data_IF_263570256753
#
_entry.id   IF_263570256753
#
_cell.length_a   1.000
_cell.length_b   1.000
_cell.length_c   1.000
_cell.angle_alpha   90.00
_cell.angle_beta   90.00
_cell.angle_gamma   90.00
#
_symmetry.space_group_name_H-M   'P 1'
#
loop_
_entity.id
_entity.type
_entity.pdbx_description
1 polymer ?
#
# COMPACT_ATOMS: atom_id res chain seq x y z
N UNK A 1 -28.25 -11.74 10.72
CA UNK A 1 -27.30 -11.16 9.24
C UNK A 1 -26.99 -10.06 9.26
N UNK A 2 -25.90 -9.77 9.74
CA UNK A 2 -25.47 -8.20 9.61
C UNK A 2 -24.01 -7.56 9.91
N UNK A 3 -22.93 -8.29 9.21
CA UNK A 3 -21.88 -8.31 8.32
C UNK A 3 -21.49 -6.91 7.78
N UNK A 4 -21.39 -5.42 8.53
CA UNK A 4 -21.03 -4.19 7.54
C UNK A 4 -20.19 -2.90 8.49
N UNK A 5 -19.72 -3.82 9.86
CA UNK A 5 -19.24 -2.41 10.59
C UNK A 5 -17.76 -3.12 10.67
N UNK A 6 -17.16 -4.12 10.19
CA UNK A 6 -15.81 -4.57 10.60
C UNK A 6 -14.90 -3.65 9.65
N UNK A 7 -14.94 -3.00 8.68
CA UNK A 7 -13.82 -2.53 7.57
C UNK A 7 -13.21 -1.03 8.47
N UNK A 8 -13.97 -0.19 8.65
CA UNK A 8 -13.55 1.03 8.52
C UNK A 8 -12.62 1.17 9.77
N UNK A 9 -13.04 0.16 11.08
CA UNK A 9 -12.37 0.03 12.29
C UNK A 9 -10.60 -1.32 11.88
N UNK A 10 -11.17 -1.73 11.34
CA UNK A 10 -9.78 -2.32 10.60
C UNK A 10 -8.97 -2.11 10.26
N UNK A 11 -9.36 -0.72 8.88
CA UNK A 11 -8.49 0.30 8.29
C UNK A 11 -7.75 1.34 8.96
N UNK A 12 -8.27 1.60 10.33
CA UNK A 12 -7.64 2.63 11.10
C UNK A 12 -7.19 2.07 12.00
N UNK A 13 -7.33 0.62 12.37
CA UNK A 13 -6.33 0.18 13.93
C UNK A 13 -5.07 -0.55 12.37
N UNK A 14 -5.31 -0.72 10.95
CA UNK A 14 -4.19 -0.74 10.53
C UNK A 14 -3.52 0.29 10.16
N UNK A 15 -3.75 1.02 9.65
CA UNK A 15 -2.93 2.69 10.04
C UNK A 15 -2.35 3.02 10.99
N UNK A 16 -3.13 2.85 11.97
CA UNK A 16 -2.09 3.06 13.56
C UNK A 16 -0.80 2.30 13.73
N UNK A 17 -0.55 0.94 13.07
CA UNK A 17 0.64 -0.39 12.88
C UNK A 17 1.55 0.41 12.31
N UNK A 18 2.85 0.11 13.13
CA UNK A 18 4.16 0.38 11.83
C UNK A 18 4.11 -0.06 10.99
N UNK A 19 5.35 0.44 9.88
CA UNK A 19 5.37 -0.43 9.11
C UNK A 19 6.25 -1.93 9.67
N UNK A 20 6.39 -2.99 9.18
CA UNK A 20 7.27 -3.84 9.38
C UNK A 20 8.39 -3.98 8.19
N UNK A 21 9.56 -4.09 8.95
CA UNK A 21 10.71 -4.29 7.52
C UNK A 21 10.41 -5.09 6.80
N UNK A 22 9.78 -6.27 5.88
CA UNK A 22 9.29 -6.14 4.72
C UNK A 22 8.56 -5.26 4.48
N UNK A 23 7.13 -4.31 4.88
CA UNK A 23 6.77 -3.37 4.17
C UNK A 23 7.49 -1.91 4.07
N UNK A 24 8.72 -2.10 4.84
CA UNK A 24 9.52 -0.83 4.60
C UNK A 24 10.25 -1.15 3.42
N UNK A 25 10.45 -2.65 3.30
CA UNK A 25 11.47 -2.67 1.91
C UNK A 25 11.16 -2.35 0.72
N UNK A 26 9.28 -2.52 0.58
CA UNK A 26 8.67 -2.61 -0.61
C UNK A 26 8.28 -0.86 -0.57
N UNK A 27 8.19 -0.51 0.48
CA UNK A 27 8.10 1.04 0.39
C UNK A 27 8.93 1.41 -0.04
N UNK A 28 10.44 1.52 0.37
CA UNK A 28 11.32 1.84 0.00
C UNK A 28 11.86 1.80 -1.47
N UNK A 29 10.87 0.57 -1.97
CA UNK A 29 11.47 0.74 -3.47
C UNK A 29 10.26 1.16 -4.97
N UNK A 30 9.09 1.59 -3.85
CA UNK A 30 8.00 2.52 -4.71
C UNK A 30 8.24 3.47 -4.85
N UNK A 31 7.69 4.68 -5.75
CA UNK A 31 8.43 5.53 -5.96
C UNK A 31 6.42 6.55 -6.07
N UNK A 32 6.47 7.74 -6.12
CA UNK A 32 5.43 8.56 -6.68
C UNK A 32 4.91 8.92 -7.93
N UNK A 33 5.52 7.85 -8.48
CA UNK A 33 5.06 7.16 -9.69
C UNK A 33 4.55 5.70 -9.86
N UNK A 34 3.53 5.40 -10.93
CA UNK A 34 2.43 4.45 -11.03
C UNK A 34 3.56 3.16 -11.33
N UNK A 35 3.81 1.95 -10.81
CA UNK A 35 5.05 1.03 -10.66
C UNK A 35 3.97 -0.34 -10.65
N UNK A 36 4.10 -1.36 -11.62
CA UNK A 36 3.66 -2.46 -11.74
C UNK A 36 4.15 -3.40 -10.14
N UNK A 37 2.63 -3.74 -9.73
CA UNK A 37 3.33 -4.39 -8.24
C UNK A 37 4.41 -5.49 -8.49
N UNK A 38 4.15 -6.38 -9.54
CA UNK A 38 5.31 -7.28 -9.81
C UNK A 38 6.66 -7.10 -9.45
N UNK A 39 6.97 -5.71 -9.54
CA UNK A 39 8.57 -4.93 -9.55
C UNK A 39 8.89 -4.49 -7.95
N UNK A 40 8.02 -4.38 -7.44
CA UNK A 40 7.73 -3.23 -6.08
C UNK A 40 8.09 -4.84 -5.05
N UNK A 41 7.18 -5.90 -4.72
CA UNK A 41 7.03 -7.27 -3.74
C UNK A 41 6.04 -7.94 -3.99
N UNK A 42 6.16 -8.56 -2.80
CA UNK A 42 5.10 -9.51 -2.72
C UNK A 42 3.55 -8.94 -2.53
N UNK A 43 2.49 -9.03 -3.65
CA UNK A 43 0.97 -9.08 -3.57
C UNK A 43 0.42 -8.45 -2.17
N UNK A 44 0.68 -9.28 -1.21
CA UNK A 44 -0.10 -9.32 0.13
C UNK A 44 0.71 -8.11 1.13
N UNK A 45 2.01 -7.93 0.90
CA UNK A 45 2.90 -7.06 1.79
C UNK A 45 2.45 -5.18 0.22
N UNK A 46 1.90 -5.59 -0.60
CA UNK A 46 1.77 -4.13 -1.00
C UNK A 46 -0.02 -3.70 -0.81
N UNK A 47 -0.97 -4.75 -0.65
CA UNK A 47 -2.16 -4.59 -0.28
C UNK A 47 -2.54 -4.31 1.04
N UNK A 48 -1.63 -4.35 2.03
CA UNK A 48 -1.15 -3.99 3.45
C UNK A 48 -1.23 -2.76 3.85
N UNK A 49 -0.21 -2.55 2.67
CA UNK A 49 0.18 -0.96 2.33
C UNK A 49 -0.75 -0.17 2.02
N UNK A 50 -1.36 -0.30 0.85
CA UNK A 50 -2.74 0.55 1.02
C UNK A 50 -3.40 0.08 1.81
N UNK A 51 -3.80 -0.54 2.76
CA UNK A 51 -4.69 -0.69 3.78
C UNK A 51 -4.64 0.26 4.84
N UNK A 52 -3.43 0.76 4.94
CA UNK A 52 -2.13 1.57 5.86
C UNK A 52 -2.45 2.58 5.36
N UNK A 53 -2.88 3.19 4.11
CA UNK A 53 -2.83 4.47 3.65
C UNK A 53 -1.82 4.82 3.05
N UNK A 54 -0.12 3.79 3.26
CA UNK A 54 1.17 4.17 2.68
C UNK A 54 1.22 4.40 1.08
N UNK A 55 0.37 3.78 0.56
CA UNK A 55 0.46 3.23 -0.99
C UNK A 55 -0.88 3.88 -1.72
N UNK A 56 -1.62 4.14 -2.79
CA UNK A 56 -2.07 4.15 -3.44
C UNK A 56 -1.87 2.95 -4.25
N UNK A 57 -2.68 1.93 -4.87
CA UNK A 57 -3.09 0.89 -5.51
C UNK A 57 -4.40 0.82 -6.57
N UNK A 58 -4.43 0.39 -7.84
CA UNK A 58 -5.31 0.72 -8.54
C UNK A 58 -5.14 -0.64 -9.78
N UNK A 59 -5.98 -1.03 -10.06
CA UNK A 59 -5.85 -2.07 -11.60
C UNK A 59 -5.41 -1.37 -13.09
N UNK A 60 -4.43 -1.62 -13.44
CA UNK A 60 -3.95 -1.15 -14.69
C UNK A 60 -4.34 -2.02 -16.15
N UNK A 61 -5.18 -2.04 -16.40
CA UNK A 61 -5.69 -2.73 -17.83
C UNK A 61 -4.82 -2.27 -18.79
N UNK A 62 -3.91 -1.54 -19.08
CA UNK A 62 -2.97 -1.18 -20.25
C UNK A 62 -1.96 -2.42 -19.78
N UNK A 63 -1.24 -2.08 -18.84
CA UNK A 63 -0.07 -3.51 -18.23
C UNK A 63 -1.07 -4.66 -17.42
N UNK A 64 -2.44 -5.04 -17.78
CA UNK A 64 -2.97 -6.60 -17.05
C UNK A 64 -2.72 -6.46 -15.93
N UNK A 65 -1.97 -5.44 -14.61
CA UNK A 65 -1.30 -6.19 -13.65
C UNK A 65 -2.10 -4.77 -12.49
N UNK A 66 -1.88 -4.78 -10.95
CA UNK A 66 -1.86 -3.98 -10.29
C UNK A 66 -0.86 -2.84 -10.36
N UNK A 67 -0.93 -1.69 -10.58
CA UNK A 67 0.84 -0.60 -9.80
C UNK A 67 -0.13 0.01 -8.71
N UNK A 68 1.05 0.41 -8.30
CA UNK A 68 1.13 1.28 -7.27
C UNK A 68 2.08 2.75 -7.08
N UNK A 69 1.51 3.30 -6.04
CA UNK A 69 2.06 4.21 -6.30
C UNK A 69 2.46 4.99 -4.80
N UNK A 70 3.30 5.42 -4.04
CA UNK A 70 3.81 5.99 -3.21
C UNK A 70 2.65 7.57 -2.49
N UNK A 71 2.30 7.46 -1.34
CA UNK A 71 0.54 8.35 -1.05
C UNK A 71 1.71 9.43 -0.07
N UNK A 72 2.17 9.29 0.85
CA UNK A 72 3.20 10.47 1.72
C UNK A 72 4.57 9.63 1.57
N UNK A 73 5.22 11.04 1.26
CA UNK A 73 7.01 11.01 1.06
C UNK A 73 7.44 10.90 2.38
N UNK A 74 7.92 9.97 2.65
CA UNK A 74 8.51 9.77 4.18
C UNK A 74 10.07 10.78 3.31
N UNK A 75 10.21 11.42 2.72
CA UNK A 75 11.20 12.57 2.52
C UNK A 75 10.59 13.73 3.83
N UNK A 76 11.00 13.18 5.12
CA UNK A 76 11.43 13.74 6.42
C UNK A 76 11.66 15.49 5.53
N UNK A 77 11.51 16.40 5.33
CA UNK A 77 12.69 17.62 5.34
C UNK A 77 13.96 17.25 6.00
N UNK A 78 15.27 17.40 5.19
CA UNK A 78 16.28 17.43 5.07
C UNK A 78 16.22 18.75 6.01
#
# INVERSE_FOLDING_TARGET
MTTRRTTMQETIDAARRPMTIEEERVYAKTNREWQPGRELGPQPILDSLVVKEWLDGAYSILVGCWVYQRRHSLDRDA
#
